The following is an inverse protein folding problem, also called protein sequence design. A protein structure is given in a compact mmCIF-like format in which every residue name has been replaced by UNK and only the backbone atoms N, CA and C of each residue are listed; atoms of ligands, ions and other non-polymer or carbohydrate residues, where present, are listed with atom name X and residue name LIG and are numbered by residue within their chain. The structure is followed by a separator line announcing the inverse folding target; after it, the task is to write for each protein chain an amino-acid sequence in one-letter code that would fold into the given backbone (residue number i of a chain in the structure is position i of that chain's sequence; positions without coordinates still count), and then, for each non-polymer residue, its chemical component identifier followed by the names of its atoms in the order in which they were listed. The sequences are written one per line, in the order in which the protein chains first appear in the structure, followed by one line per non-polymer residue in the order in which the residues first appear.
data_IF_471801969980
#
_entry.id   IF_471801969980
#
_cell.length_a   1.000
_cell.length_b   1.000
_cell.length_c   1.000
_cell.angle_alpha   90.00
_cell.angle_beta   90.00
_cell.angle_gamma   90.00
#
_symmetry.space_group_name_H-M   'P 1'
#
loop_
_entity.id
_entity.type
_entity.pdbx_description
1 polymer ?
#
# COMPACT_ATOMS: atom_id res chain seq x y z
N UNK A 1 -6.24 14.00 7.86
CA UNK A 1 -6.92 14.56 6.96
C UNK A 1 -7.15 13.14 5.86
N UNK A 2 -7.98 12.78 5.55
CA UNK A 2 -7.92 11.44 4.63
C UNK A 2 -7.17 11.74 3.68
N UNK A 3 -5.78 11.41 3.41
CA UNK A 3 -4.85 11.16 2.24
C UNK A 3 -5.50 10.38 0.99
N UNK A 4 -5.87 9.43 1.83
CA UNK A 4 -6.12 7.87 0.26
C UNK A 4 -7.83 7.67 0.00
N UNK A 5 -8.57 8.58 -0.57
CA UNK A 5 -9.61 8.67 -0.78
C UNK A 5 -10.58 7.16 -1.39
N UNK A 6 -9.64 6.52 -1.91
CA UNK A 6 -10.24 5.39 -2.50
C UNK A 6 -10.11 3.65 -1.42
N UNK A 7 -9.20 4.45 -0.16
CA UNK A 7 -8.95 3.46 0.91
C UNK A 7 -11.04 3.75 1.55
N UNK A 8 -10.88 2.33 1.59
CA UNK A 8 -12.28 1.67 2.34
C UNK A 8 -12.48 0.71 3.40
N UNK A 9 -13.08 0.06 4.72
CA UNK A 9 -13.19 -0.95 4.88
C UNK A 9 -13.20 -2.13 3.95
N UNK A 10 -14.09 -2.14 3.50
CA UNK A 10 -14.07 -3.43 1.77
C UNK A 10 -12.27 -3.46 1.33
N UNK A 11 -11.61 -2.43 0.87
CA UNK A 11 -10.37 -2.56 0.25
C UNK A 11 -9.56 -2.96 1.23
N UNK A 12 -9.56 -2.49 2.36
CA UNK A 12 -8.39 -3.08 3.85
C UNK A 12 -8.90 -4.73 3.74
N UNK A 13 -10.74 -5.54 3.58
CA UNK A 13 -10.34 -6.76 4.03
C UNK A 13 -9.94 -7.75 2.39
N UNK A 14 -10.11 -6.99 1.27
CA UNK A 14 -9.45 -7.51 0.23
C UNK A 14 -8.21 -7.76 0.58
N UNK A 15 -7.33 -6.44 0.94
CA UNK A 15 -6.04 -6.43 1.17
C UNK A 15 -5.17 -7.88 1.96
N UNK A 16 -6.80 -8.12 3.57
CA UNK A 16 -6.20 -9.06 3.93
C UNK A 16 -6.24 -10.56 3.58
N UNK A 17 -7.11 -10.59 2.26
CA UNK A 17 -7.34 -11.64 1.91
C UNK A 17 -5.76 -12.24 0.96
N UNK A 18 -5.68 -10.83 0.42
CA UNK A 18 -4.74 -11.04 -0.74
C UNK A 18 -3.60 -11.99 0.34
N UNK A 19 -2.87 -11.37 1.79
CA UNK A 19 -2.27 -11.65 2.33
C UNK A 19 -2.53 -12.88 2.55
N UNK A 20 -3.40 -13.77 3.64
CA UNK A 20 -3.58 -14.78 3.13
C UNK A 20 -3.34 -15.50 2.43
N UNK A 21 -4.10 -15.61 1.19
CA UNK A 21 -3.62 -16.22 0.18
C UNK A 21 -1.59 -16.25 0.01
N UNK A 22 -1.18 -15.49 0.40
CA UNK A 22 0.04 -15.52 -0.12
C UNK A 22 0.65 -16.48 1.57
N UNK A 23 0.22 -16.05 2.01
CA UNK A 23 0.81 -17.33 3.49
C UNK A 23 0.29 -18.68 2.94
N UNK A 24 -0.99 -18.94 2.83
CA UNK A 24 -1.33 -20.29 2.18
C UNK A 24 -0.30 -20.58 1.20
N UNK A 25 -0.05 -19.71 0.01
CA UNK A 25 0.87 -20.29 -1.15
C UNK A 25 2.41 -20.60 -0.56
N UNK A 26 3.01 -19.75 0.73
CA UNK A 26 4.42 -20.00 1.02
C UNK A 26 4.02 -21.22 2.01
N UNK A 27 3.53 -21.21 3.06
CA UNK A 27 2.52 -22.59 3.25
C UNK A 27 3.15 -23.78 2.90
N UNK A 28 2.49 -24.01 1.68
CA UNK A 28 2.10 -25.08 0.54
C UNK A 28 3.88 -25.51 -0.12
N UNK A 29 4.86 -24.20 -0.30
CA UNK A 29 5.83 -24.12 -0.80
C UNK A 29 6.97 -24.74 0.09
N UNK A 30 6.65 -24.34 1.61
CA UNK A 30 7.13 -24.96 2.70
C UNK A 30 7.37 -26.75 2.55
N UNK A 31 6.31 -26.94 2.26
CA UNK A 31 5.53 -28.44 2.71
C UNK A 31 6.48 -28.80 1.69
N UNK A 32 6.61 -28.52 0.43
CA UNK A 32 7.18 -29.42 -0.72
C UNK A 32 8.33 -29.30 -0.53
N UNK A 33 9.10 -28.67 -0.01
CA UNK A 33 10.97 -28.58 0.37
C UNK A 33 10.79 -29.45 1.89
N UNK A 34 10.01 -29.48 2.74
CA UNK A 34 10.32 -30.07 3.75
C UNK A 34 9.47 -31.28 4.19
N UNK A 35 9.46 -32.13 3.20
CA UNK A 35 8.39 -33.28 3.66
C UNK A 35 8.45 -34.06 5.05
N UNK A 36 7.48 -34.08 5.87
CA UNK A 36 6.94 -33.98 7.30
C UNK A 36 7.19 -33.27 8.33
N UNK A 37 7.87 -31.74 7.87
CA UNK A 37 7.58 -30.69 8.91
C UNK A 37 6.07 -30.42 8.88
N UNK A 38 5.53 -30.42 8.57
CA UNK A 38 3.54 -30.46 8.41
C UNK A 38 2.63 -31.24 8.46
N UNK A 39 1.23 -31.28 9.16
CA UNK A 39 0.57 -32.72 9.01
C UNK A 39 0.18 -32.99 7.28
N UNK A 40 -0.18 -33.88 7.93
CA UNK A 40 -0.23 -34.92 6.15
C UNK A 40 -1.50 -34.12 5.45
N UNK A 41 -2.28 -33.00 5.53
CA UNK A 41 -3.22 -33.01 5.33
C UNK A 41 -3.47 -31.26 5.48
N UNK A 42 -2.83 -31.00 6.40
CA UNK A 42 -2.57 -29.39 7.20
C UNK A 42 -2.04 -28.22 6.32
N UNK A 43 -3.35 -27.29 5.77
CA UNK A 43 -2.68 -26.23 6.15
C UNK A 43 -2.42 -25.40 7.19
N UNK A 44 -0.72 -24.56 7.22
CA UNK A 44 -1.22 -24.01 8.69
C UNK A 44 -1.71 -22.87 8.71
N UNK A 45 -2.92 -22.87 9.73
CA UNK A 45 -3.85 -21.38 10.14
C UNK A 45 -3.18 -20.54 10.59
N UNK A 46 -2.99 -19.11 9.79
CA UNK A 46 -2.29 -18.19 10.34
C UNK A 46 -2.78 -18.15 12.00
N UNK A 47 -1.88 -17.78 12.54
CA UNK A 47 -1.80 -17.59 14.55
C UNK A 47 -3.11 -16.17 14.53
N UNK A 48 -4.57 -15.99 15.06
CA UNK A 48 -5.18 -15.12 15.21
C UNK A 48 -3.93 -14.57 16.50
N UNK A 49 -4.65 -12.92 16.53
CA UNK A 49 -4.03 -12.22 17.71
C UNK A 49 -4.95 -11.00 18.02
N UNK A 50 -4.90 -10.81 19.03
CA UNK A 50 -5.91 -9.98 19.97
C UNK A 50 -5.36 -8.95 20.51
N UNK A 51 -5.75 -7.75 19.65
CA UNK A 51 -5.07 -6.40 20.02
C UNK A 51 -6.05 -5.24 20.49
N UNK A 52 -5.87 -4.98 21.89
CA UNK A 52 -7.10 -4.36 23.00
C UNK A 52 -8.21 -5.40 22.31
N UNK A 53 -9.55 -4.58 21.77
CA UNK A 53 -11.11 -5.38 21.58
C UNK A 53 -11.31 -5.55 20.06
N UNK A 54 -10.26 -5.74 19.20
CA UNK A 54 -10.44 -6.37 18.05
C UNK A 54 -9.35 -7.73 17.99
N UNK A 55 -10.17 -8.49 16.70
CA UNK A 55 -8.90 -9.78 16.88
C UNK A 55 -8.96 -9.62 15.47
N UNK A 56 -7.34 -10.21 15.14
CA UNK A 56 -7.03 -10.03 13.48
C UNK A 56 -6.52 -11.67 13.10
N UNK A 57 -6.34 -11.27 11.88
CA UNK A 57 -6.41 -13.05 11.81
C UNK A 57 -4.72 -13.23 11.57
N UNK A 58 -4.16 -12.24 12.15
CA UNK A 58 -2.46 -12.89 11.64
C UNK A 58 -2.21 -11.89 11.97
N UNK A 59 -0.73 -11.50 12.97
CA UNK A 59 0.06 -10.53 13.45
C UNK A 59 0.79 -9.42 12.24
N UNK A 60 0.63 -10.40 11.31
CA UNK A 60 0.61 -8.40 10.68
C UNK A 60 -0.14 -8.07 9.74
N UNK A 61 -1.53 -8.49 10.01
CA UNK A 61 -2.61 -8.01 10.40
C UNK A 61 -3.14 -6.27 10.90
N UNK A 62 -2.39 -6.13 12.30
CA UNK A 62 -2.38 -5.14 13.17
C UNK A 62 -1.23 -4.28 12.85
N UNK A 63 -0.72 -4.36 11.85
CA UNK A 63 0.34 -3.33 11.05
C UNK A 63 -0.18 -2.77 10.32
N UNK A 64 -0.92 -3.90 9.04
CA UNK A 64 -2.10 -3.05 8.13
C UNK A 64 -2.75 -2.22 8.83
N UNK A 65 -3.43 -2.55 9.90
CA UNK A 65 -4.40 -1.89 10.34
C UNK A 65 -3.80 -0.79 10.82
N UNK A 66 -2.82 -0.48 11.27
CA UNK A 66 -2.78 0.64 11.77
C UNK A 66 -1.84 1.93 10.90
N UNK A 67 -1.18 1.39 9.55
CA UNK A 67 -0.97 1.76 8.76
C UNK A 67 -2.00 2.37 7.74
N UNK A 68 -3.46 1.65 7.46
CA UNK A 68 -4.56 1.91 7.28
C UNK A 68 -5.43 2.90 7.62
N UNK A 69 -5.05 3.42 9.42
CA UNK A 69 -5.42 4.50 9.61
C UNK A 69 -5.03 5.25 9.83
N UNK A 70 -3.92 5.57 9.58
CA UNK A 70 -3.08 6.64 9.51
C UNK A 70 -3.37 7.12 8.23
N UNK A 71 -3.29 6.22 7.15
CA UNK A 71 -3.53 6.70 5.73
C UNK A 71 -4.70 7.28 5.31
N UNK A 72 -5.69 7.15 6.27
CA UNK A 72 -7.22 7.35 6.12
C UNK A 72 -7.02 8.54 7.12
N UNK A 73 -6.23 8.68 7.52
CA UNK A 73 -6.14 10.18 8.77
C UNK A 73 -6.64 10.22 9.97
N UNK A 74 -7.32 8.57 10.41
CA UNK A 74 -7.62 8.53 11.88
C UNK A 74 -6.67 8.09 12.43
N UNK A 75 -5.59 8.57 12.32
CA UNK A 75 -4.55 7.91 13.42
C UNK A 75 -3.15 8.79 12.76
N UNK A 76 -2.31 8.93 13.69
CA UNK A 76 -1.22 9.94 13.47
C UNK A 76 0.22 8.90 12.77
N UNK A 77 1.11 9.22 12.22
CA UNK A 77 2.27 8.45 11.62
C UNK A 77 2.80 7.10 12.29
N UNK A 78 3.17 5.98 12.41
CA UNK A 78 3.52 5.29 13.33
C UNK A 78 4.73 5.38 13.36
N UNK A 79 5.59 5.23 14.96
CA UNK A 79 7.09 5.91 14.63
C UNK A 79 7.98 4.96 13.89
N UNK A 80 7.56 3.42 13.61
CA UNK A 80 8.32 2.72 13.13
C UNK A 80 7.32 2.35 11.43
N UNK A 81 7.03 3.71 11.00
CA UNK A 81 6.33 3.68 9.12
C UNK A 81 7.33 3.11 8.60
N UNK A 82 8.44 3.41 8.65
CA UNK A 82 9.49 2.98 7.73
C UNK A 82 9.47 1.29 7.80
N UNK A 83 9.59 0.80 9.10
CA UNK A 83 9.99 -0.57 9.11
C UNK A 83 8.98 -1.53 9.00
N UNK A 84 7.52 -0.74 9.28
CA UNK A 84 6.25 -1.98 8.90
C UNK A 84 6.68 -1.87 7.22
N UNK A 85 6.75 -0.38 6.54
CA UNK A 85 6.62 -0.63 4.80
C UNK A 85 7.53 -1.66 4.39
N UNK A 86 9.02 -1.99 4.94
CA UNK A 86 9.86 -2.89 5.08
C UNK A 86 9.68 -4.17 4.97
N UNK A 87 8.99 -4.29 6.00
CA UNK A 87 8.01 -5.74 7.01
C UNK A 87 7.24 -6.12 5.39
N UNK A 88 5.90 -5.21 5.27
CA UNK A 88 5.45 -5.73 4.07
C UNK A 88 5.97 -6.11 3.15
N UNK A 89 7.05 -5.17 2.41
CA UNK A 89 7.84 -5.66 1.12
C UNK A 89 8.37 -7.44 1.12
N UNK A 90 8.75 -7.21 2.68
CA UNK A 90 9.90 -8.61 2.90
C UNK A 90 8.82 -9.80 2.57
N UNK A 91 7.56 -9.57 3.05
CA UNK A 91 6.31 -10.20 3.46
C UNK A 91 6.29 -11.11 1.96
N UNK A 92 6.16 -10.06 0.87
CA UNK A 92 5.56 -10.41 -0.37
C UNK A 92 6.58 -10.79 -1.16
N UNK A 93 7.77 -9.98 -0.71
CA UNK A 93 9.12 -10.30 -1.60
C UNK A 93 10.03 -11.19 -1.05
N UNK A 94 9.80 -11.78 0.03
CA UNK A 94 10.80 -13.05 0.72
C UNK A 94 10.80 -13.89 0.18
N UNK A 95 11.20 -14.03 -1.32
CA UNK A 95 11.24 -15.92 -1.32
C UNK A 95 12.74 -16.06 -0.79
N UNK A 96 12.77 -16.65 0.57
CA UNK A 96 14.17 -17.45 1.43
C UNK A 96 14.66 -18.36 0.39
N UNK A 97 14.85 -18.17 -0.71
CA UNK A 97 15.16 -19.26 -1.56
C UNK A 97 16.00 -18.40 -2.72
N UNK A 98 16.30 -17.19 -2.41
CA UNK A 98 16.98 -16.08 -3.44
C UNK A 98 17.81 -15.15 -2.26
N UNK A 99 19.26 -15.25 -2.65
CA UNK A 99 19.86 -14.23 -1.82
C UNK A 99 19.71 -12.68 -2.08
N UNK A 100 18.94 -12.22 -1.71
CA UNK A 100 18.93 -10.37 -2.51
C UNK A 100 19.33 -9.56 -1.09
N UNK A 101 20.86 -9.40 -1.19
CA UNK A 101 21.28 -8.13 -0.59
C UNK A 101 21.18 -7.37 -1.05
N UNK A 102 20.44 -6.72 -1.88
CA UNK A 102 20.79 -5.38 -2.44
C UNK A 102 18.94 -4.93 -2.89
N UNK A 103 18.64 -4.63 -1.99
CA UNK A 103 17.13 -4.90 -1.79
C UNK A 103 16.29 -3.24 -2.14
N UNK A 104 17.22 -2.36 -2.40
CA UNK A 104 16.78 -0.72 -2.55
C UNK A 104 16.56 -0.39 -3.64
N UNK A 105 17.15 -1.02 -4.82
CA UNK A 105 17.08 -0.80 -6.02
C UNK A 105 16.18 -1.80 -6.78
N UNK A 106 14.85 -1.77 -6.70
CA UNK A 106 13.78 -2.75 -7.11
C UNK A 106 13.36 -2.21 -8.70
N UNK A 107 13.86 -3.07 -9.60
CA UNK A 107 13.32 -2.64 -10.70
C UNK A 107 11.32 -2.36 -11.26
N UNK A 108 10.92 -1.76 -10.58
CA UNK A 108 9.24 -0.98 -10.56
C UNK A 108 8.48 -1.33 -11.91
N UNK A 109 9.24 -1.02 -12.85
CA UNK A 109 8.22 -1.40 -14.16
C UNK A 109 8.49 -3.01 -14.65
N UNK A 110 9.57 -3.44 -14.06
CA UNK A 110 9.37 -5.12 -14.86
C UNK A 110 8.53 -6.10 -13.82
N UNK A 111 8.08 -5.43 -12.81
CA UNK A 111 6.89 -6.20 -11.41
C UNK A 111 5.65 -5.39 -11.84
N UNK A 112 4.63 -5.00 -13.20
CA UNK A 112 3.53 -4.08 -13.54
C UNK A 112 2.73 -5.19 -13.07
N UNK A 113 2.88 -6.65 -13.11
CA UNK A 113 1.38 -7.31 -12.50
C UNK A 113 1.22 -7.59 -11.22
N UNK A 114 2.03 -7.46 -10.23
CA UNK A 114 2.42 -7.20 -8.77
C UNK A 114 1.42 -6.16 -8.59
N UNK A 115 2.25 -4.52 -8.93
CA UNK A 115 1.96 -3.29 -8.87
C UNK A 115 -0.03 -3.52 -9.53
N UNK A 116 -0.58 -4.71 -9.82
CA UNK A 116 -1.65 -4.78 -9.61
C UNK A 116 -2.80 -5.56 -8.41
N UNK A 117 -1.85 -5.67 -7.66
CA UNK A 117 -2.14 -6.85 -6.11
C UNK A 117 -2.62 -5.43 -4.95
N UNK A 118 -3.21 -5.45 -4.46
CA UNK A 118 -4.02 -4.82 -3.24
C UNK A 118 -2.43 -4.41 -2.26
N UNK A 119 -1.28 -5.57 -2.49
CA UNK A 119 -0.03 -4.72 -1.41
C UNK A 119 0.59 -4.23 -2.00
N UNK A 120 0.60 -3.98 -3.22
CA UNK A 120 1.34 -3.54 -4.38
C UNK A 120 1.04 -1.99 -4.10
N UNK A 121 -0.27 -1.76 -4.43
CA UNK A 121 -0.70 -0.56 -4.11
C UNK A 121 -0.51 -0.21 -2.50
N UNK A 122 -1.27 -0.62 -1.96
CA UNK A 122 -1.22 -0.59 -0.32
C UNK A 122 0.09 0.36 -0.12
N UNK A 123 1.55 -0.30 -0.36
CA UNK A 123 2.98 -0.02 0.08
C UNK A 123 2.98 1.56 -0.84
N UNK A 124 2.38 1.79 -1.93
CA UNK A 124 2.21 3.05 -2.72
C UNK A 124 1.63 4.01 -2.06
N UNK A 125 0.20 3.56 -1.89
CA UNK A 125 -0.38 4.60 -0.91
C UNK A 125 0.19 4.89 0.36
N UNK A 126 0.83 4.30 0.98
CA UNK A 126 1.83 4.61 2.12
C UNK A 126 3.08 5.74 1.99
N UNK A 127 4.21 5.34 0.56
CA UNK A 127 4.82 6.24 0.02
C UNK A 127 4.15 7.43 0.04
N UNK A 128 3.03 7.39 -0.64
CA UNK A 128 2.40 9.32 -1.31
C UNK A 128 1.92 9.85 -0.24
N UNK A 129 1.16 9.07 1.11
CA UNK A 129 0.94 9.84 2.61
C UNK A 129 3.05 10.37 2.94
N UNK A 130 3.23 9.59 3.11
CA UNK A 130 4.70 10.29 3.29
C UNK A 130 5.29 11.25 2.99
N UNK A 131 5.03 11.54 1.25
CA UNK A 131 5.41 12.29 0.73
C UNK A 131 4.65 13.84 1.18
N UNK A 132 3.40 13.56 1.25
CA UNK A 132 2.44 14.24 1.76
C UNK A 132 3.09 15.44 2.76
N UNK A 133 3.03 14.44 4.16
CA UNK A 133 3.12 14.88 5.65
C UNK A 133 4.87 15.19 5.48
N UNK A 134 5.75 15.10 4.49
CA UNK A 134 6.75 15.82 4.52
C UNK A 134 6.86 16.50 3.67
N UNK A 135 5.92 17.13 3.25
CA UNK A 135 5.60 18.47 2.24
C UNK A 135 6.38 18.08 1.07
N UNK A 136 6.18 16.91 0.59
CA UNK A 136 6.78 16.41 -0.96
C UNK A 136 6.36 16.54 -1.78
N UNK A 137 6.21 17.53 -2.89
CA UNK A 137 4.91 17.40 -4.08
C UNK A 137 4.90 15.90 -4.66
N UNK A 138 3.52 15.88 -5.08
CA UNK A 138 3.43 14.40 -6.53
C UNK A 138 3.09 14.44 -7.55
N UNK A 139 3.59 13.88 -8.39
CA UNK A 139 3.47 13.40 -9.90
C UNK A 139 1.64 13.24 -10.25
N UNK A 140 1.74 13.50 -11.60
CA UNK A 140 0.06 13.35 -11.57
C UNK A 140 -0.21 11.55 -11.88
N UNK A 141 0.70 10.75 -11.81
CA UNK A 141 0.54 9.12 -11.51
C UNK A 141 0.13 8.95 -10.13
N UNK A 142 1.13 9.82 -9.24
CA UNK A 142 0.98 8.99 -7.78
C UNK A 142 -0.80 10.08 -7.42
N UNK A 143 -0.95 11.47 -7.67
CA UNK A 143 -2.48 11.74 -7.65
C UNK A 143 -3.54 10.94 -8.68
N UNK A 144 -3.07 10.43 -9.44
CA UNK A 144 -4.33 9.32 -9.79
C UNK A 144 -4.78 8.10 -9.26
N UNK A 145 -3.53 7.41 -8.80
CA UNK A 145 -3.15 6.07 -8.21
C UNK A 145 -4.27 6.54 -6.68
N UNK A 146 -3.78 7.69 -5.93
CA UNK A 146 -4.61 7.57 -4.49
C UNK A 146 -6.21 8.12 -4.91
N UNK A 147 -6.57 8.93 -5.86
CA UNK A 147 -8.06 9.16 -6.02
C UNK A 147 -8.67 8.08 -7.19
N UNK A 148 -8.24 7.02 -7.93
CA UNK A 148 -8.72 6.19 -8.34
C UNK A 148 -9.62 6.95 -9.63
N UNK A 149 -8.67 8.21 -9.80
CA UNK A 149 -8.88 8.74 -11.37
C UNK A 149 -7.77 8.22 -12.27
N UNK A 150 -7.68 7.66 -13.60
CA UNK A 150 -6.96 8.33 -14.42
C UNK A 150 -6.24 8.90 -14.58
N UNK A 151 -4.51 8.67 -14.70
CA UNK A 151 -3.75 10.03 -14.83
C UNK A 151 -4.12 10.58 -15.99
N UNK A 152 -5.07 10.69 -17.19
CA UNK A 152 -5.24 11.21 -18.30
C UNK A 152 -6.46 12.23 -17.76
N UNK A 153 -7.27 11.91 -16.71
CA UNK A 153 -8.19 12.52 -16.01
C UNK A 153 -7.60 13.32 -15.24
N UNK A 154 -6.31 13.16 -14.94
CA UNK A 154 -5.75 13.92 -13.80
C UNK A 154 -4.76 15.34 -14.82
N UNK A 155 -4.44 14.49 -15.83
CA UNK A 155 -3.63 15.19 -16.91
C UNK A 155 -4.90 16.49 -17.15
N UNK A 156 -6.03 16.12 -17.41
CA UNK A 156 -6.99 16.99 -18.18
C UNK A 156 -7.33 17.81 -16.89
N UNK A 157 -7.55 17.97 -15.86
CA UNK A 157 -7.89 18.73 -14.56
C UNK A 157 -6.34 19.56 -14.90
N UNK A 158 -5.39 19.38 -14.87
CA UNK A 158 -4.01 20.23 -15.01
C UNK A 158 -4.36 21.17 -15.85
N UNK A 159 -4.49 20.50 -17.37
CA UNK A 159 -4.35 21.56 -18.15
C UNK A 159 -6.06 22.63 -18.48
N UNK A 160 -7.30 22.21 -17.68
CA UNK A 160 -8.11 23.10 -17.15
C UNK A 160 -7.58 24.45 -16.09
N UNK A 161 -6.26 23.85 -15.57
CA UNK A 161 -6.44 24.88 -14.28
C UNK A 161 -6.99 24.15 -13.24
N UNK A 162 -7.53 22.76 -13.00
CA UNK A 162 -8.64 22.94 -11.79
C UNK A 162 -7.55 22.42 -10.70
N UNK A 163 -5.78 21.83 -11.18
CA UNK A 163 -5.17 21.68 -10.02
C UNK A 163 -3.87 22.10 -11.01
N UNK A 164 -3.59 22.93 -9.71
CA UNK A 164 -1.98 24.01 -9.93
C UNK A 164 -0.76 22.85 -10.18
N UNK A 165 -0.41 22.96 -11.54
CA UNK A 165 0.64 21.94 -11.53
C UNK A 165 1.99 22.49 -12.13
N UNK A 166 3.50 22.38 -12.27
CA UNK A 166 4.67 22.76 -12.83
C UNK A 166 5.18 21.75 -13.55
N UNK A 167 5.30 21.74 -15.45
CA UNK A 167 5.63 20.74 -16.15
C UNK A 167 7.53 20.78 -15.24
N UNK A 168 7.87 19.67 -15.40
CA UNK A 168 9.37 18.92 -14.84
C UNK A 168 9.87 18.30 -15.99
N UNK A 169 10.46 17.76 -17.00
CA UNK A 169 10.79 16.98 -18.39
C UNK A 169 9.14 16.36 -18.91
N UNK A 170 9.30 15.54 -19.06
CA UNK A 170 7.92 14.58 -18.99
C UNK A 170 7.24 14.78 -18.02
N UNK A 171 6.81 14.86 -16.74
CA UNK A 171 5.71 14.80 -15.76
C UNK A 171 5.44 16.42 -15.22
N UNK A 172 4.46 15.78 -14.64
CA UNK A 172 3.53 17.13 -13.78
C UNK A 172 4.15 17.16 -12.59
N UNK A 173 4.38 18.05 -12.38
CA UNK A 173 4.75 18.19 -10.41
C UNK A 173 3.58 19.14 -9.98
N UNK A 174 3.26 18.39 -8.87
CA UNK A 174 1.79 18.90 -8.29
C UNK A 174 2.42 19.39 -6.87
N UNK A 175 2.23 20.32 -5.89
CA UNK A 175 3.19 20.89 -4.74
C UNK A 175 2.44 20.07 -3.70
N UNK A 176 2.88 19.83 -1.91
CA UNK A 176 2.39 19.21 -1.62
C UNK A 176 0.54 19.77 -1.24
N UNK A 177 1.07 21.12 -0.85
CA UNK A 177 -0.45 22.07 -0.31
C UNK A 177 -1.31 21.73 -1.41
N UNK A 178 -1.25 21.95 -2.56
CA UNK A 178 -2.12 22.07 -3.83
C UNK A 178 -2.83 20.45 -3.77
N UNK A 179 -2.29 19.43 -3.77
CA UNK A 179 -2.24 18.01 -4.12
C UNK A 179 -3.54 17.32 -2.51
N UNK A 180 -2.96 18.25 -1.36
CA UNK A 180 -3.51 18.18 0.14
C UNK A 180 -5.12 19.01 -0.35
N UNK A 181 -4.78 20.01 -0.75
CA UNK A 181 -6.44 20.97 -1.16
C UNK A 181 -7.05 20.15 -1.66
N UNK A 182 -6.93 19.48 -3.27
CA UNK A 182 -7.70 18.92 -4.40
C UNK A 182 -8.08 17.61 -3.57
N UNK A 183 -7.25 16.69 -2.61
CA UNK A 183 -7.46 15.56 -2.24
C UNK A 183 -9.00 15.56 -1.47
N UNK A 184 -8.99 17.29 -0.29
CA UNK A 184 -10.44 17.19 0.48
C UNK A 184 -11.38 17.43 0.08
N UNK A 185 -11.12 18.43 -1.28
CA UNK A 185 -12.14 18.45 -2.02
C UNK A 185 -12.97 17.59 -3.06
N UNK A 186 -12.53 16.29 -3.27
CA UNK A 186 -12.71 15.01 -3.09
C UNK A 186 -13.28 13.82 -2.39
N UNK A 187 -12.66 13.75 -1.49
CA UNK A 187 -13.37 13.84 -0.15
C UNK A 187 -14.14 14.12 0.42
N UNK A 188 -14.62 15.38 0.65
CA UNK A 188 -16.10 16.32 0.62
C UNK A 188 -17.70 15.90 -0.69
N UNK A 189 -17.20 14.89 -1.77
CA UNK A 189 -17.89 14.91 -2.68
C UNK A 189 -18.60 13.08 -2.57
N UNK A 190 -17.27 12.50 -1.81
CA UNK A 190 -17.84 10.74 -1.34
C UNK A 190 -18.88 10.94 -0.21
N UNK A 191 -18.74 11.93 0.48
CA UNK A 191 -19.87 12.10 1.60
C UNK A 191 -21.36 12.16 1.20
#
# INVERSE_FOLDING_TARGET
MKYIPVLNEEWKEDLLSDYEEAFKALSYKLQHFNEGFLPEKGEIPATPVNKGRKEYPFPFAVIIDEMYQWMIGEKKRPKEIEVMMEDMIQLVWFNPFVDYTELLDIPWDRWSGLMGSYTGQFYRFAQITLKLEDDEGLNASDLALISGLSAVAIGKQIKEGKIQAKKTGTEWKIEAEEAKRWIESQNKKQK
#
